data_IF_129409579939
#
_entry.id   IF_129409579939
#
_cell.length_a   1.000
_cell.length_b   1.000
_cell.length_c   1.000
_cell.angle_alpha   90.00
_cell.angle_beta   90.00
_cell.angle_gamma   90.00
#
_symmetry.space_group_name_H-M   'P 1'
#
loop_
_entity.id
_entity.type
_entity.pdbx_description
1 polymer ?
#
# COMPACT_ATOMS: atom_id res chain seq x y z
N UNK A 1 28.42 -29.08 -34.03
CA UNK A 1 27.50 -28.06 -33.26
C UNK A 1 25.83 -28.59 -33.18
N UNK A 2 25.49 -28.92 -32.65
CA UNK A 2 24.10 -28.93 -32.46
C UNK A 2 23.54 -28.31 -31.19
N UNK A 3 22.76 -27.18 -30.88
CA UNK A 3 22.22 -26.75 -29.89
C UNK A 3 21.51 -27.67 -29.12
N UNK A 4 21.81 -27.46 -27.40
CA UNK A 4 20.56 -27.91 -26.51
C UNK A 4 19.54 -27.01 -26.73
N UNK A 5 18.42 -27.47 -26.74
CA UNK A 5 17.35 -26.28 -26.50
C UNK A 5 17.40 -26.51 -24.95
N UNK A 6 17.26 -25.49 -24.48
CA UNK A 6 17.58 -24.84 -23.14
C UNK A 6 15.30 -25.34 -22.62
N UNK A 7 15.90 -25.94 -21.44
CA UNK A 7 15.00 -25.40 -20.51
C UNK A 7 13.98 -24.04 -20.33
N UNK A 8 12.86 -23.39 -21.43
CA UNK A 8 12.64 -22.34 -21.33
C UNK A 8 11.66 -21.95 -19.74
N UNK A 9 12.14 -20.78 -19.15
CA UNK A 9 11.57 -20.16 -18.35
C UNK A 9 10.41 -19.32 -19.09
N UNK A 10 9.08 -19.87 -18.96
CA UNK A 10 7.94 -19.18 -19.62
C UNK A 10 7.02 -18.13 -18.65
N UNK A 11 7.53 -17.27 -18.46
CA UNK A 11 6.41 -16.09 -17.80
C UNK A 11 5.23 -15.93 -18.22
N UNK A 12 4.16 -16.64 -17.31
CA UNK A 12 3.05 -16.40 -17.47
C UNK A 12 2.19 -15.94 -16.51
N UNK A 13 1.61 -14.25 -16.73
CA UNK A 13 0.43 -13.81 -16.13
C UNK A 13 -0.25 -13.76 -16.47
N UNK A 14 -1.13 -15.30 -15.06
CA UNK A 14 -2.71 -15.25 -15.19
C UNK A 14 -3.53 -14.65 -14.32
N UNK A 15 -4.53 -13.39 -14.80
CA UNK A 15 -5.33 -12.98 -14.46
C UNK A 15 -6.21 -13.93 -13.87
N UNK A 16 -5.86 -14.16 -12.48
CA UNK A 16 -7.20 -14.79 -11.88
C UNK A 16 -8.21 -13.75 -11.69
N UNK A 17 -9.10 -14.12 -13.03
CA UNK A 17 -10.60 -13.77 -12.34
C UNK A 17 -11.22 -14.15 -11.81
N UNK A 18 -11.50 -13.90 -10.75
CA UNK A 18 -12.84 -14.64 -9.63
C UNK A 18 -13.91 -13.89 -10.20
N UNK A 19 -14.78 -14.72 -10.72
CA UNK A 19 -16.46 -14.62 -11.37
C UNK A 19 -16.97 -13.70 -10.04
N UNK A 20 -18.11 -12.98 -9.87
CA UNK A 20 -18.36 -12.59 -8.65
C UNK A 20 -19.50 -13.53 -8.50
N UNK A 21 -19.54 -14.66 -6.91
CA UNK A 21 -20.51 -15.06 -6.03
C UNK A 21 -21.16 -13.79 -6.03
N UNK A 22 -22.86 -13.61 -6.32
CA UNK A 22 -23.86 -13.02 -6.47
C UNK A 22 -24.20 -13.39 -4.70
N UNK A 23 -24.27 -12.77 -3.82
CA UNK A 23 -24.56 -12.69 -2.46
C UNK A 23 -25.97 -12.73 -2.01
N UNK A 24 -26.97 -13.60 -2.59
CA UNK A 24 -28.10 -13.29 -2.14
C UNK A 24 -28.79 -12.12 -0.58
N UNK A 25 -29.26 -10.96 -0.62
CA UNK A 25 -29.64 -10.25 0.61
C UNK A 25 -30.48 -10.71 1.48
N UNK A 26 -30.79 -12.39 1.89
CA UNK A 26 -31.53 -12.36 3.34
C UNK A 26 -30.92 -13.41 4.12
N UNK A 27 -29.25 -13.04 3.91
CA UNK A 27 -28.76 -13.77 5.53
C UNK A 27 -28.26 -12.98 5.91
N UNK A 28 -29.04 -12.08 6.99
CA UNK A 28 -28.89 -11.60 8.34
C UNK A 28 -29.41 -11.46 9.53
N UNK A 29 -30.16 -11.90 10.09
CA UNK A 29 -31.18 -12.22 11.22
C UNK A 29 -30.56 -11.28 12.50
N UNK A 30 -30.78 -10.89 13.23
CA UNK A 30 -31.00 -10.24 14.48
C UNK A 30 -30.73 -11.24 15.22
N UNK A 31 -29.90 -11.24 16.64
CA UNK A 31 -29.75 -11.86 17.62
C UNK A 31 -28.88 -10.94 18.76
N UNK A 32 -29.52 -9.83 19.48
CA UNK A 32 -29.04 -10.03 21.20
C UNK A 32 -27.79 -9.60 21.73
N UNK A 33 -27.49 -8.56 22.22
CA UNK A 33 -26.80 -8.64 23.87
C UNK A 33 -25.68 -9.14 24.11
N UNK A 34 -24.88 -8.32 24.53
CA UNK A 34 -23.72 -8.90 26.10
C UNK A 34 -23.34 -7.83 26.80
N UNK A 35 -23.41 -7.98 28.04
CA UNK A 35 -23.07 -7.12 29.11
C UNK A 35 -21.53 -6.51 28.84
N UNK A 36 -21.80 -5.12 30.03
CA UNK A 36 -21.12 -4.46 30.41
C UNK A 36 -19.12 -5.42 31.00
N UNK A 37 -17.98 -4.77 31.02
CA UNK A 37 -17.01 -5.53 31.76
C UNK A 37 -15.87 -4.11 31.85
N UNK A 38 -15.59 -4.29 33.10
CA UNK A 38 -15.24 -2.83 33.92
C UNK A 38 -13.99 -2.16 33.96
N UNK A 39 -14.37 -1.48 34.75
CA UNK A 39 -12.73 -0.08 35.32
C UNK A 39 -11.70 -1.17 35.12
N UNK A 40 -10.93 -0.84 34.93
CA UNK A 40 -9.31 -1.20 35.22
C UNK A 40 -7.94 0.22 35.02
N UNK A 41 -7.91 0.39 36.46
CA UNK A 41 -6.75 1.61 36.45
C UNK A 41 -5.69 1.53 35.50
N UNK A 42 -4.83 2.32 35.11
CA UNK A 42 -3.44 2.64 35.36
C UNK A 42 -2.32 1.76 35.71
N UNK A 43 -1.62 1.18 34.70
CA UNK A 43 -0.41 0.72 34.75
C UNK A 43 0.61 0.88 33.33
N UNK A 44 1.48 2.00 33.62
CA UNK A 44 2.70 2.30 32.88
C UNK A 44 3.25 1.04 32.19
N UNK A 45 3.36 0.54 31.26
CA UNK A 45 4.26 -0.38 30.42
C UNK A 45 4.50 0.13 28.93
N UNK A 46 5.41 1.10 28.72
CA UNK A 46 6.63 1.44 27.88
C UNK A 46 6.72 0.19 26.85
N UNK A 47 6.37 -0.58 26.48
CA UNK A 47 7.55 -1.67 25.78
C UNK A 47 6.74 -1.06 23.95
N UNK A 48 7.79 -0.64 23.28
CA UNK A 48 7.24 -0.47 21.84
C UNK A 48 7.12 -1.66 21.68
N UNK A 49 6.51 -1.86 21.25
CA UNK A 49 5.50 -3.00 20.20
C UNK A 49 5.84 -2.50 18.67
N UNK A 50 7.26 -2.96 18.17
CA UNK A 50 6.77 -2.45 16.71
C UNK A 50 5.75 -3.24 15.65
N UNK A 51 4.95 -2.87 15.69
CA UNK A 51 4.01 -2.60 14.73
C UNK A 51 4.82 -3.10 13.13
N UNK A 52 4.54 -4.10 12.91
CA UNK A 52 5.51 -4.62 11.18
C UNK A 52 4.05 -3.86 10.35
N UNK A 53 4.80 -2.99 9.61
CA UNK A 53 4.03 -1.87 8.62
C UNK A 53 2.78 -2.42 8.24
N UNK A 54 1.73 -1.87 8.50
CA UNK A 54 0.40 -2.62 7.67
C UNK A 54 0.59 -1.87 6.40
N UNK A 55 0.94 -2.90 5.71
CA UNK A 55 0.52 -3.02 3.78
C UNK A 55 -1.16 -3.05 4.12
N UNK A 56 -1.78 -2.41 3.42
CA UNK A 56 -3.12 -2.13 3.03
C UNK A 56 -3.16 -3.39 2.67
N UNK A 57 -4.71 -4.17 2.77
CA UNK A 57 -5.28 -5.05 2.82
C UNK A 57 -4.81 -5.41 0.92
N UNK A 58 -4.19 -7.04 1.47
CA UNK A 58 -2.96 -7.80 0.30
C UNK A 58 -3.66 -7.61 -1.31
N UNK A 59 -2.83 -7.35 -1.78
CA UNK A 59 -3.32 -7.72 -3.46
C UNK A 59 -3.66 -9.06 -3.64
N UNK A 60 -4.38 -9.40 -3.65
CA UNK A 60 -5.25 -10.73 -3.93
C UNK A 60 -4.78 -10.85 -5.53
N UNK A 61 -3.47 -10.17 -6.26
CA UNK A 61 -3.15 -10.71 -7.89
C UNK A 61 -1.93 -11.79 -7.31
N UNK A 62 -2.32 -12.96 -7.54
CA UNK A 62 -1.28 -13.53 -7.95
C UNK A 62 -1.07 -13.23 -9.54
N UNK A 63 0.01 -12.99 -9.75
CA UNK A 63 0.84 -12.55 -10.67
C UNK A 63 1.99 -14.42 -10.51
N UNK A 64 1.63 -15.01 -11.27
CA UNK A 64 2.51 -16.38 -11.17
C UNK A 64 3.32 -16.28 -12.24
N UNK A 65 4.41 -16.69 -11.77
CA UNK A 65 5.55 -16.72 -12.52
C UNK A 65 5.67 -18.01 -12.41
N UNK A 66 5.77 -19.01 -13.51
CA UNK A 66 5.97 -20.24 -14.20
C UNK A 66 6.86 -20.77 -14.11
N UNK A 67 7.97 -22.02 -13.84
CA UNK A 67 8.73 -22.71 -14.30
C UNK A 67 7.80 -23.97 -14.93
N UNK A 68 8.29 -23.98 -16.53
CA UNK A 68 7.12 -24.99 -17.72
C UNK A 68 8.50 -25.89 -17.71
N UNK A 69 8.64 -26.80 -17.40
CA UNK A 69 9.54 -27.92 -17.77
C UNK A 69 8.85 -28.51 -19.05
N UNK A 70 9.42 -28.21 -20.45
CA UNK A 70 8.81 -29.11 -21.79
C UNK A 70 9.49 -30.15 -21.39
N UNK A 71 9.38 -31.61 -21.86
CA UNK A 71 10.46 -32.96 -22.00
C UNK A 71 10.90 -32.22 -23.24
N UNK A 72 12.24 -32.52 -23.84
CA UNK A 72 13.07 -32.06 -25.01
C UNK A 72 12.56 -33.60 -25.81
N UNK A 73 12.37 -33.39 -27.23
CA UNK A 73 12.28 -34.64 -27.97
C UNK A 73 13.70 -34.98 -28.72
N UNK A 74 14.71 -35.36 -27.73
CA UNK A 74 16.00 -35.26 -28.30
C UNK A 74 16.59 -36.48 -27.63
N UNK A 75 16.92 -37.76 -28.72
CA UNK A 75 16.44 -39.28 -28.57
C UNK A 75 18.56 -38.95 -28.28
N UNK A 76 19.09 -38.46 -27.42
CA UNK A 76 20.71 -38.99 -27.10
C UNK A 76 20.44 -38.79 -25.72
N UNK A 77 20.81 -39.87 -25.31
CA UNK A 77 20.72 -40.23 -23.91
C UNK A 77 22.03 -39.74 -23.00
N UNK A 78 23.29 -38.52 -23.52
CA UNK A 78 24.03 -38.05 -22.79
C UNK A 78 23.70 -36.78 -21.99
N UNK A 79 22.70 -36.63 -22.40
CA UNK A 79 21.93 -34.75 -21.84
C UNK A 79 20.70 -35.41 -20.66
N UNK A 80 20.52 -36.00 -20.82
CA UNK A 80 19.25 -36.96 -19.62
C UNK A 80 19.34 -37.39 -18.37
N UNK A 81 20.66 -36.77 -17.72
CA UNK A 81 21.26 -37.78 -16.40
C UNK A 81 21.60 -36.74 -15.15
N UNK A 82 20.66 -35.76 -15.29
CA UNK A 82 21.08 -34.76 -14.32
C UNK A 82 20.27 -34.39 -13.36
N UNK A 83 18.86 -34.31 -13.79
CA UNK A 83 17.66 -33.56 -12.61
C UNK A 83 16.61 -34.65 -12.82
N UNK A 84 15.94 -34.87 -11.45
CA UNK A 84 14.71 -35.32 -10.71
C UNK A 84 14.05 -35.40 -11.71
N UNK A 85 13.62 -34.32 -11.96
CA UNK A 85 12.18 -34.01 -12.20
C UNK A 85 12.55 -34.40 -13.96
N UNK A 86 12.97 -34.80 -14.44
CA UNK A 86 12.62 -35.31 -15.76
C UNK A 86 12.14 -36.26 -16.22
N UNK A 87 11.41 -36.97 -15.32
CA UNK A 87 10.62 -37.72 -15.51
C UNK A 87 8.44 -36.95 -15.08
N UNK A 88 8.97 -36.05 -15.06
CA UNK A 88 7.68 -35.09 -14.94
C UNK A 88 7.00 -34.26 -16.44
N UNK A 89 6.08 -34.46 -16.68
CA UNK A 89 5.57 -34.10 -17.97
C UNK A 89 5.32 -32.92 -18.00
N UNK A 90 5.36 -32.29 -16.84
CA UNK A 90 5.04 -30.54 -16.72
C UNK A 90 4.48 -30.53 -15.09
N UNK A 91 5.65 -29.63 -14.33
CA UNK A 91 5.52 -28.90 -13.56
C UNK A 91 5.42 -27.14 -13.47
N UNK A 92 4.64 -26.60 -12.42
CA UNK A 92 5.01 -25.07 -12.30
C UNK A 92 4.85 -24.51 -11.03
N UNK A 93 5.90 -23.89 -10.45
CA UNK A 93 5.69 -23.03 -9.42
C UNK A 93 5.07 -21.44 -10.04
N UNK A 94 4.65 -21.15 -8.66
CA UNK A 94 3.65 -19.97 -8.38
C UNK A 94 4.04 -19.31 -7.42
N UNK A 95 4.08 -18.08 -7.90
CA UNK A 95 4.86 -17.28 -6.65
C UNK A 95 2.95 -15.79 -6.78
N UNK A 96 3.73 -15.45 -5.69
CA UNK A 96 2.30 -13.83 -6.08
C UNK A 96 3.65 -12.61 -5.59
N UNK A 97 3.12 -11.70 -6.47
CA UNK A 97 4.28 -10.58 -6.61
C UNK A 97 3.52 -9.43 -5.66
N UNK A 98 2.67 -9.60 -4.68
CA UNK A 98 2.52 -8.93 -3.52
C UNK A 98 2.38 -10.36 -2.12
N UNK A 99 3.17 -9.82 -1.13
CA UNK A 99 2.52 -10.51 0.15
C UNK A 99 4.15 -11.36 0.82
N UNK A 100 4.46 -12.33 0.99
CA UNK A 100 5.23 -13.25 2.41
C UNK A 100 5.67 -14.26 0.89
N UNK A 101 5.11 -14.93 -0.93
CA UNK A 101 5.79 -15.30 -1.54
C UNK A 101 5.96 -14.37 -2.93
N UNK A 102 6.91 -13.70 -2.68
CA UNK A 102 7.60 -13.19 -3.29
C UNK A 102 8.21 -13.66 -4.37
N UNK A 103 8.43 -12.99 -6.01
CA UNK A 103 9.30 -13.44 -6.80
C UNK A 103 10.44 -13.13 -6.51
N UNK A 104 11.68 -14.38 -5.91
CA UNK A 104 13.50 -14.49 -5.55
C UNK A 104 13.81 -15.72 -5.56
N UNK A 105 15.00 -15.63 -5.71
CA UNK A 105 15.97 -16.38 -5.43
C UNK A 105 15.61 -17.92 -4.47
N UNK A 106 15.50 -17.15 -3.01
CA UNK A 106 15.21 -17.86 -1.98
C UNK A 106 13.76 -18.85 -2.40
N UNK A 107 13.23 -17.68 -2.36
CA UNK A 107 11.41 -18.07 -2.62
C UNK A 107 11.06 -19.41 -3.49
N UNK A 108 12.03 -18.94 -4.80
CA UNK A 108 11.71 -20.09 -5.35
C UNK A 108 12.43 -21.42 -5.59
N UNK A 109 14.02 -21.33 -4.84
CA UNK A 109 14.59 -22.63 -4.17
C UNK A 109 13.81 -23.32 -3.22
N UNK A 110 13.20 -22.95 -2.00
CA UNK A 110 12.51 -22.85 -1.13
C UNK A 110 10.92 -23.65 -1.78
N UNK A 111 10.51 -23.39 -2.70
CA UNK A 111 9.50 -24.03 -3.25
C UNK A 111 9.68 -25.03 -4.25
N UNK A 112 10.73 -25.01 -4.95
CA UNK A 112 11.56 -26.24 -5.52
C UNK A 112 11.34 -27.44 -4.63
N UNK A 113 12.37 -26.96 -3.41
CA UNK A 113 12.18 -27.92 -2.21
C UNK A 113 11.06 -28.94 -1.87
N UNK A 114 10.31 -28.28 -1.71
CA UNK A 114 8.85 -28.92 -1.40
C UNK A 114 8.55 -29.61 -2.60
N UNK A 115 8.45 -29.43 -3.79
CA UNK A 115 8.19 -30.07 -5.00
C UNK A 115 8.96 -31.54 -5.53
N UNK A 116 10.13 -30.87 -5.36
CA UNK A 116 10.99 -31.68 -5.48
C UNK A 116 11.47 -33.27 -4.49
N UNK A 117 10.78 -32.81 -3.16
CA UNK A 117 10.58 -34.17 -2.35
C UNK A 117 9.27 -34.89 -2.44
N UNK A 118 8.09 -34.07 -2.83
CA UNK A 118 6.96 -35.01 -2.87
C UNK A 118 6.88 -35.44 -4.46
N UNK A 119 7.35 -35.13 -5.60
CA UNK A 119 7.81 -36.19 -6.69
C UNK A 119 8.49 -36.85 -6.82
N UNK A 120 10.03 -36.37 -6.23
CA UNK A 120 10.80 -37.28 -6.26
C UNK A 120 11.59 -37.36 -4.94
N UNK A 121 11.16 -38.26 -4.30
CA UNK A 121 11.58 -38.25 -2.90
C UNK A 121 13.18 -39.05 -2.53
N UNK A 122 13.95 -39.32 -3.55
CA UNK A 122 14.52 -40.00 -3.78
C UNK A 122 15.42 -38.77 -4.11
N UNK A 123 15.67 -37.98 -4.56
CA UNK A 123 16.68 -37.27 -5.23
C UNK A 123 17.94 -37.19 -4.68
N UNK A 124 19.76 -37.20 -5.59
CA UNK A 124 20.39 -37.44 -5.26
C UNK A 124 21.17 -36.11 -4.53
N UNK A 125 20.20 -35.04 -4.87
CA UNK A 125 20.82 -33.97 -4.52
C UNK A 125 19.76 -32.77 -4.57
N UNK A 126 20.02 -31.52 -3.66
CA UNK A 126 19.00 -31.14 -3.45
C UNK A 126 18.18 -29.94 -4.65
N UNK A 127 17.37 -29.08 -3.85
CA UNK A 127 17.23 -27.98 -4.70
C UNK A 127 17.74 -27.16 -5.53
N UNK A 128 18.86 -26.96 -5.09
CA UNK A 128 19.80 -25.68 -5.60
C UNK A 128 20.58 -26.46 -6.71
N UNK A 129 20.77 -27.49 -6.65
CA UNK A 129 21.14 -28.17 -7.80
C UNK A 129 19.99 -28.79 -8.75
N UNK A 130 19.31 -29.12 -8.52
CA UNK A 130 18.34 -28.87 -9.37
C UNK A 130 18.10 -28.15 -10.15
N UNK A 131 18.16 -26.88 -9.17
CA UNK A 131 17.82 -25.61 -10.36
C UNK A 131 18.66 -25.12 -11.50
N UNK A 132 20.24 -25.38 -11.10
CA UNK A 132 21.57 -25.65 -11.32
C UNK A 132 21.22 -26.04 -12.78
N UNK A 133 20.64 -27.62 -12.66
CA UNK A 133 20.68 -28.45 -13.56
C UNK A 133 19.21 -28.24 -15.14
N UNK A 134 18.20 -27.50 -13.67
CA UNK A 134 17.07 -26.88 -15.16
C UNK A 134 17.35 -26.25 -15.92
N UNK A 135 18.40 -24.91 -15.30
CA UNK A 135 18.25 -23.97 -16.10
C UNK A 135 19.40 -24.04 -16.53
N UNK A 136 20.74 -25.06 -16.71
CA UNK A 136 21.75 -25.02 -17.46
C UNK A 136 22.86 -24.32 -17.19
N UNK A 137 22.94 -23.73 -15.59
CA UNK A 137 23.67 -22.99 -15.17
C UNK A 137 24.83 -23.66 -13.86
N UNK A 138 26.05 -23.47 -14.06
CA UNK A 138 27.08 -24.63 -13.79
C UNK A 138 27.55 -23.92 -11.95
N UNK A 139 27.21 -22.56 -11.76
CA UNK A 139 27.27 -21.50 -10.36
C UNK A 139 26.03 -21.35 -9.90
N UNK A 140 25.31 -21.09 -8.64
CA UNK A 140 24.57 -20.81 -7.69
C UNK A 140 24.12 -19.52 -7.75
N UNK A 141 25.34 -17.97 -7.73
CA UNK A 141 25.46 -16.74 -8.03
C UNK A 141 24.50 -16.45 -9.71
N UNK A 142 25.25 -17.20 -10.52
CA UNK A 142 24.44 -17.38 -11.86
C UNK A 142 22.83 -17.31 -11.99
N UNK A 143 22.75 -18.72 -11.04
CA UNK A 143 21.07 -19.06 -11.03
C UNK A 143 20.60 -17.54 -10.13
N UNK A 144 21.01 -17.58 -8.82
CA UNK A 144 20.57 -16.28 -8.39
C UNK A 144 19.97 -14.80 -9.13
N UNK A 145 20.99 -14.36 -9.90
CA UNK A 145 20.93 -13.48 -11.30
C UNK A 145 19.88 -13.73 -11.94
N UNK A 146 20.13 -14.94 -12.58
CA UNK A 146 19.05 -15.18 -13.72
C UNK A 146 17.42 -15.11 -13.42
N UNK A 147 17.34 -15.66 -12.05
CA UNK A 147 15.48 -15.64 -11.36
C UNK A 147 15.53 -14.12 -10.85
N UNK A 148 16.33 -14.02 -10.68
CA UNK A 148 15.65 -12.15 -9.75
C UNK A 148 15.34 -11.63 -11.18
N UNK A 149 16.51 -11.52 -12.43
CA UNK A 149 16.46 -10.61 -13.68
C UNK A 149 14.70 -10.89 -14.03
N UNK A 150 14.58 -12.61 -13.92
CA UNK A 150 13.05 -12.82 -14.19
C UNK A 150 12.21 -12.48 -13.70
N UNK A 151 11.92 -12.15 -12.08
CA UNK A 151 11.40 -11.27 -11.63
C UNK A 151 11.16 -9.60 -11.57
N UNK A 152 11.98 -9.52 -11.91
CA UNK A 152 12.11 -8.17 -12.24
C UNK A 152 11.65 -7.80 -13.58
N UNK A 153 11.83 -8.65 -14.26
CA UNK A 153 10.88 -8.54 -15.92
C UNK A 153 9.41 -8.65 -15.61
N UNK A 154 8.85 -9.37 -14.93
CA UNK A 154 7.50 -9.62 -14.21
C UNK A 154 6.87 -8.01 -13.40
N UNK A 155 7.97 -7.73 -12.71
CA UNK A 155 7.58 -6.61 -11.98
C UNK A 155 7.41 -5.22 -12.31
N UNK A 156 8.54 -5.74 -13.46
CA UNK A 156 8.42 -4.02 -14.65
C UNK A 156 7.00 -4.32 -15.89
N UNK A 157 6.53 -4.78 -15.97
CA UNK A 157 5.58 -5.47 -16.92
C UNK A 157 4.01 -5.67 -16.16
N UNK A 158 4.37 -4.85 -15.12
CA UNK A 158 2.84 -5.57 -14.29
C UNK A 158 2.12 -3.70 -14.59
N UNK A 159 0.67 -3.44 -14.68
CA UNK A 159 0.30 -2.31 -15.33
C UNK A 159 -0.17 -1.62 -14.01
N UNK A 160 0.54 -0.19 -14.63
CA UNK A 160 0.48 0.61 -12.99
C UNK A 160 -0.56 1.98 -13.59
N UNK A 161 -1.14 2.45 -12.48
CA UNK A 161 -1.93 3.44 -12.08
C UNK A 161 -0.99 4.63 -12.56
N UNK A 162 -0.80 5.88 -13.13
CA UNK A 162 -0.10 7.03 -12.51
C UNK A 162 -0.68 8.04 -11.11
N UNK A 163 -0.03 8.28 -10.61
CA UNK A 163 -0.67 8.92 -9.54
C UNK A 163 -1.54 10.25 -9.87
N UNK A 164 -2.06 10.85 -11.25
CA UNK A 164 -2.63 12.09 -11.76
C UNK A 164 -3.90 11.23 -11.70
N UNK A 165 -4.19 9.76 -12.32
CA UNK A 165 -5.54 9.47 -12.40
C UNK A 165 -5.71 8.98 -11.02
N UNK A 166 -5.26 8.66 -9.71
CA UNK A 166 -6.25 8.63 -8.80
C UNK A 166 -6.84 9.65 -8.59
N UNK A 167 -6.68 10.92 -8.12
CA UNK A 167 -8.21 11.44 -8.37
C UNK A 167 -8.78 12.49 -9.29
N UNK A 168 -7.87 12.31 -10.15
CA UNK A 168 -8.07 12.67 -12.15
C UNK A 168 -8.48 14.23 -11.90
N UNK A 169 -8.56 14.81 -10.55
CA UNK A 169 -8.55 16.40 -10.84
C UNK A 169 -7.66 17.01 -11.55
N UNK A 170 -6.55 17.14 -12.18
CA UNK A 170 -5.61 17.92 -13.09
C UNK A 170 -6.19 17.67 -14.24
N UNK A 171 -6.77 16.28 -14.69
CA UNK A 171 -7.72 16.23 -16.22
C UNK A 171 -8.98 17.53 -15.95
N UNK A 172 -9.09 17.56 -15.11
CA UNK A 172 -10.77 18.15 -14.87
C UNK A 172 -10.48 19.74 -14.47
N UNK A 173 -8.92 20.60 -14.94
CA UNK A 173 -9.18 21.81 -14.36
C UNK A 173 -8.60 22.33 -12.94
N UNK A 174 -7.95 21.39 -12.35
CA UNK A 174 -7.64 21.21 -10.88
C UNK A 174 -6.07 20.74 -10.66
N UNK A 175 -5.02 21.37 -11.88
CA UNK A 175 -3.66 20.41 -11.72
C UNK A 175 -2.93 20.74 -10.06
N UNK A 176 -3.10 20.91 -9.67
CA UNK A 176 -2.51 21.78 -8.08
C UNK A 176 -3.60 20.81 -7.25
N UNK A 177 -4.32 19.73 -7.05
CA UNK A 177 -5.42 19.31 -6.44
C UNK A 177 -4.35 18.91 -5.23
N UNK A 178 -3.96 17.66 -5.80
CA UNK A 178 -3.04 17.14 -5.22
C UNK A 178 -1.97 17.21 -4.03
N UNK A 179 -1.37 18.20 -4.37
CA UNK A 179 -0.04 19.24 -4.18
C UNK A 179 -0.91 20.18 -3.40
N UNK A 180 -1.98 20.56 -3.04
CA UNK A 180 -2.89 21.40 -2.27
C UNK A 180 -3.44 20.73 -1.14
N UNK A 181 -3.80 19.21 -1.82
CA UNK A 181 -4.44 18.31 -0.38
C UNK A 181 -3.24 17.87 0.35
N UNK A 182 -2.14 17.43 -0.22
CA UNK A 182 -0.45 17.53 0.76
C UNK A 182 0.20 18.69 1.46
N UNK A 183 -0.39 19.30 0.82
CA UNK A 183 0.12 20.62 1.90
C UNK A 183 -0.72 21.00 2.78
N UNK A 184 -2.34 20.04 2.92
CA UNK A 184 -3.14 20.63 4.16
C UNK A 184 -4.57 21.36 3.22
N UNK A 185 -4.56 22.00 2.41
CA UNK A 185 -5.50 22.76 2.26
C UNK A 185 -6.35 23.11 0.58
N UNK A 186 -6.95 21.80 0.77
CA UNK A 186 -7.86 21.50 -0.71
C UNK A 186 -9.46 21.86 0.20
N UNK A 187 -10.20 21.27 -0.58
CA UNK A 187 -11.54 21.20 -0.21
C UNK A 187 -11.81 19.79 0.44
N UNK A 188 -10.91 18.75 0.43
CA UNK A 188 -10.54 17.64 1.42
C UNK A 188 -10.35 17.53 2.67
N UNK A 189 -9.75 18.91 2.99
CA UNK A 189 -8.86 19.26 4.49
C UNK A 189 -10.15 20.40 5.33
N UNK A 190 -10.47 21.13 4.19
CA UNK A 190 -10.89 22.20 4.84
C UNK A 190 -12.38 22.58 5.18
N UNK A 191 -13.09 21.65 4.58
CA UNK A 191 -14.76 21.61 5.06
C UNK A 191 -14.95 20.54 5.78
N UNK A 192 -16.17 20.33 6.62
CA UNK A 192 -17.12 19.64 7.04
C UNK A 192 -18.62 19.36 6.77
N UNK A 193 -19.17 18.25 6.60
CA UNK A 193 -20.80 18.44 5.90
C UNK A 193 -21.32 18.92 6.56
N UNK A 194 -21.84 19.67 5.73
CA UNK A 194 -23.11 21.23 6.03
C UNK A 194 -24.09 20.83 6.09
N UNK A 195 -25.27 21.77 6.34
CA UNK A 195 -26.79 21.82 5.83
C UNK A 195 -26.78 23.52 5.67
N UNK A 196 -26.12 24.05 6.14
CA UNK A 196 -25.50 25.55 5.97
C UNK A 196 -25.09 26.17 4.89
N UNK A 197 -24.52 25.15 3.76
CA UNK A 197 -23.37 26.25 2.54
C UNK A 197 -24.40 26.84 1.76
N UNK A 198 -23.53 27.89 1.67
CA UNK A 198 -24.45 28.80 0.83
C UNK A 198 -23.28 28.93 -0.82
N UNK A 199 -22.65 27.72 -1.10
CA UNK A 199 -22.67 27.24 -2.40
C UNK A 199 -23.74 27.04 -3.33
N UNK A 200 -24.05 27.96 -3.84
CA UNK A 200 -24.85 28.43 -5.14
C UNK A 200 -24.69 27.19 -6.57
N UNK A 201 -25.83 26.13 -6.58
CA UNK A 201 -27.41 26.47 -5.87
C UNK A 201 -27.45 26.00 -4.97
N UNK A 202 -27.69 26.75 -3.67
CA UNK A 202 -27.96 26.52 -2.38
C UNK A 202 -29.25 25.43 -2.92
N UNK A 203 -29.30 24.10 -2.43
CA UNK A 203 -30.54 23.23 -2.18
C UNK A 203 -30.93 22.95 -0.53
N UNK A 204 -31.84 23.84 -0.55
CA UNK A 204 -32.89 23.42 0.94
C UNK A 204 -32.50 21.86 1.15
N UNK A 205 -32.25 21.65 2.53
CA UNK A 205 -32.39 20.32 3.04
C UNK A 205 -31.04 18.96 2.15
N UNK A 206 -30.18 19.60 1.67
CA UNK A 206 -29.44 19.19 0.98
C UNK A 206 -28.06 19.19 2.13
N UNK A 207 -27.36 18.39 2.87
CA UNK A 207 -26.07 18.51 3.40
C UNK A 207 -25.00 18.61 1.59
N UNK A 208 -24.07 19.93 2.52
CA UNK A 208 -22.85 19.63 0.91
C UNK A 208 -21.64 19.58 1.59
N UNK A 209 -20.59 19.00 0.94
CA UNK A 209 -19.46 18.99 1.20
C UNK A 209 -19.32 17.37 2.40
N UNK A 210 -20.11 16.73 1.86
CA UNK A 210 -20.37 15.35 1.80
C UNK A 210 -19.20 14.43 1.79
N UNK A 211 -18.20 14.10 2.54
CA UNK A 211 -17.15 13.29 2.25
C UNK A 211 -17.08 12.13 1.48
N UNK A 212 -18.24 10.97 1.82
CA UNK A 212 -18.62 9.70 1.83
C UNK A 212 -18.76 9.87 -0.40
N UNK A 213 -19.64 11.38 -0.84
CA UNK A 213 -19.87 11.95 -2.18
C UNK A 213 -18.66 12.49 -2.57
N UNK A 214 -17.29 13.23 -2.19
CA UNK A 214 -16.82 13.84 -2.74
C UNK A 214 -15.54 13.29 -3.23
N UNK A 215 -15.23 12.56 -2.05
CA UNK A 215 -14.69 11.27 -1.37
C UNK A 215 -14.45 10.26 -2.73
N UNK A 216 -15.89 10.19 -3.45
CA UNK A 216 -16.28 8.32 -3.82
C UNK A 216 -14.84 8.30 -4.82
N UNK A 217 -13.99 8.52 -5.43
CA UNK A 217 -13.03 8.54 -6.28
C UNK A 217 -12.80 7.67 -5.30
N UNK A 218 -12.08 8.08 -4.63
CA UNK A 218 -11.08 7.17 -3.72
C UNK A 218 -10.95 5.96 -3.07
N UNK A 219 -12.53 5.75 -2.41
CA UNK A 219 -13.13 4.67 -2.83
C UNK A 219 -12.98 3.71 -3.96
N UNK A 220 -13.06 4.02 -4.90
CA UNK A 220 -13.79 3.56 -6.28
C UNK A 220 -12.15 3.31 -6.60
N UNK A 221 -11.20 4.07 -6.64
CA UNK A 221 -9.51 3.84 -6.64
C UNK A 221 -9.14 2.46 -5.79
N UNK A 222 -9.43 2.52 -4.18
CA UNK A 222 -9.14 1.43 -3.54
C UNK A 222 -10.31 0.35 -4.15
N UNK A 223 -11.10 0.60 -4.01
CA UNK A 223 -12.43 -1.13 -4.28
C UNK A 223 -11.83 -1.48 -5.69
N UNK A 224 -11.25 -0.77 -6.75
CA UNK A 224 -11.76 -1.60 -8.25
C UNK A 224 -9.79 -1.33 -8.12
N UNK A 225 -8.80 -0.51 -8.01
CA UNK A 225 -7.70 -0.99 -8.28
C UNK A 225 -7.02 -1.19 -7.18
N UNK A 226 -6.63 -0.31 -6.35
CA UNK A 226 -5.46 0.22 -5.66
C UNK A 226 -5.40 -1.59 -4.26
N UNK A 227 -6.17 -2.18 -4.51
CA UNK A 227 -6.16 -3.89 -3.27
C UNK A 227 -5.44 -4.48 -4.67
N UNK A 228 -5.74 -4.52 -5.89
CA UNK A 228 -4.68 -5.23 -7.04
C UNK A 228 -3.47 -4.70 -7.69
N UNK A 229 -3.58 -3.60 -7.74
CA UNK A 229 -2.79 -3.05 -9.10
C UNK A 229 -1.56 -2.13 -8.08
N UNK A 230 -0.67 -1.85 -9.25
CA UNK A 230 -0.05 -1.04 -8.84
C UNK A 230 -0.43 0.70 -8.80
N UNK A 231 -0.10 1.76 -7.57
CA UNK A 231 -0.26 2.61 -8.38
C UNK A 231 1.57 3.41 -8.26
N UNK A 232 1.45 4.70 -9.20
CA UNK A 232 3.03 5.15 -9.18
C UNK A 232 2.88 6.31 -8.18
N UNK A 233 4.41 6.07 -7.37
CA UNK A 233 4.91 7.43 -6.60
C UNK A 233 4.53 9.10 -7.17
N UNK A 234 4.04 9.32 -6.00
CA UNK A 234 3.76 10.96 -6.20
C UNK A 234 4.49 12.03 -6.74
N UNK A 235 5.59 11.66 -6.69
CA UNK A 235 7.28 12.35 -6.29
C UNK A 235 6.72 13.27 -8.08
N UNK A 236 6.71 12.96 -9.11
CA UNK A 236 6.04 13.39 -10.37
C UNK A 236 5.28 14.73 -10.30
N UNK A 237 4.76 14.89 -9.17
CA UNK A 237 3.50 16.02 -9.33
C UNK A 237 3.34 16.21 -7.81
N UNK A 238 3.91 15.97 -6.79
CA UNK A 238 3.27 16.15 -5.79
C UNK A 238 4.85 16.40 -4.92
N UNK A 239 5.36 17.85 -4.87
CA UNK A 239 6.87 18.49 -4.69
C UNK A 239 7.06 17.38 -2.99
N UNK A 240 6.02 17.34 -2.10
CA UNK A 240 6.13 16.74 -0.50
C UNK A 240 6.77 15.85 -0.82
N UNK A 241 6.89 14.57 -2.01
CA UNK A 241 7.61 13.77 -1.55
C UNK A 241 8.63 13.45 -3.10
N UNK A 242 9.50 14.63 -3.49
CA UNK A 242 10.66 14.70 -4.31
C UNK A 242 11.85 14.54 -3.48
N UNK A 243 12.64 14.49 -3.71
CA UNK A 243 13.98 14.41 -4.06
C UNK A 243 14.61 13.91 -2.20
N UNK A 244 13.75 12.60 -1.61
CA UNK A 244 13.59 12.36 -0.42
C UNK A 244 14.65 11.13 -0.38
N UNK A 245 15.95 10.91 0.19
CA UNK A 245 16.64 10.00 0.53
C UNK A 245 16.38 9.00 1.43
N UNK A 246 15.84 9.59 2.82
CA UNK A 246 15.21 8.18 3.90
C UNK A 246 14.29 7.58 3.53
N UNK A 247 14.01 7.51 2.49
CA UNK A 247 13.01 6.48 2.37
C UNK A 247 11.75 6.16 3.05
N UNK A 248 11.26 6.96 3.71
CA UNK A 248 10.05 7.34 4.82
C UNK A 248 9.52 8.47 4.22
N UNK A 249 7.99 8.46 4.99
CA UNK A 249 7.04 9.71 4.76
C UNK A 249 6.39 9.33 5.90
N UNK A 250 5.63 10.93 6.20
CA UNK A 250 4.68 10.90 7.41
C UNK A 250 3.46 11.49 6.97
N UNK A 251 2.49 11.10 7.19
CA UNK A 251 1.27 11.67 7.46
C UNK A 251 0.67 12.18 8.87
N UNK A 252 0.59 13.35 9.20
CA UNK A 252 0.07 13.98 10.71
C UNK A 252 -1.44 15.04 9.91
N UNK A 253 -2.18 14.46 10.22
CA UNK A 253 -3.46 14.66 10.63
C UNK A 253 -3.99 15.56 11.73
N UNK A 254 -4.97 16.76 11.73
CA UNK A 254 -5.05 17.91 13.20
C UNK A 254 -6.46 18.23 12.87
N UNK A 255 -7.53 17.35 12.49
CA UNK A 255 -8.70 17.36 12.37
C UNK A 255 -9.05 16.05 12.13
N UNK A 256 -10.94 16.03 12.65
CA UNK A 256 -11.89 15.01 12.16
C UNK A 256 -13.18 15.50 11.71
N UNK A 257 -13.33 15.75 10.60
CA UNK A 257 -14.92 16.05 9.52
C UNK A 257 -15.59 14.57 9.85
N UNK A 258 -15.74 13.97 9.89
CA UNK A 258 -17.06 12.40 9.65
C UNK A 258 -17.39 12.41 10.98
N UNK A 259 -18.40 12.34 11.37
CA UNK A 259 -19.29 11.82 12.26
C UNK A 259 -19.82 10.40 11.90
N UNK A 260 -19.55 9.42 13.06
CA UNK A 260 -20.47 8.18 13.39
C UNK A 260 -19.38 7.24 12.31
N UNK A 261 -18.54 7.47 12.45
CA UNK A 261 -17.51 6.23 11.98
C UNK A 261 -16.41 5.92 13.54
N UNK A 262 -16.62 6.12 14.60
CA UNK A 262 -15.85 5.70 15.98
C UNK A 262 -14.16 6.36 15.74
N UNK A 263 -14.09 7.38 14.77
CA UNK A 263 -12.48 8.11 15.00
C UNK A 263 -12.96 9.35 15.22
N UNK A 264 -12.42 9.84 16.48
CA UNK A 264 -11.94 11.12 16.72
C UNK A 264 -13.36 11.90 17.18
N UNK A 265 -13.54 12.84 17.50
CA UNK A 265 -14.56 13.53 17.88
C UNK A 265 -15.51 14.32 17.60
N UNK A 266 -15.67 14.46 15.73
CA UNK A 266 -16.80 14.87 15.19
C UNK A 266 -17.60 14.49 15.38
N UNK A 267 -18.79 14.95 15.31
CA UNK A 267 -20.44 14.45 15.74
C UNK A 267 -21.39 15.00 15.01
N UNK A 268 -22.39 14.63 14.96
CA UNK A 268 -23.62 15.16 14.71
C UNK A 268 -24.62 16.54 15.86
N UNK A 269 -25.18 17.55 15.51
CA UNK A 269 -24.99 17.89 14.07
C UNK A 269 -23.48 18.67 13.60
N UNK A 270 -23.28 18.62 12.20
CA UNK A 270 -22.34 18.34 12.38
C UNK A 270 -21.83 20.48 12.49
N UNK A 271 -23.02 21.33 12.20
CA UNK A 271 -22.41 22.75 12.14
C UNK A 271 -21.90 23.05 13.69
N UNK A 272 -22.59 21.94 14.33
CA UNK A 272 -22.36 22.67 15.91
C UNK A 272 -20.93 21.55 16.31
N UNK A 273 -20.72 19.99 15.86
CA UNK A 273 -19.81 19.83 16.62
C UNK A 273 -18.84 19.14 16.15
N UNK A 274 -18.39 19.22 14.50
CA UNK A 274 -17.19 19.20 14.17
C UNK A 274 -16.42 20.68 13.29
N UNK A 275 -17.15 21.54 13.72
CA UNK A 275 -15.81 22.50 12.97
C UNK A 275 -14.64 22.58 13.48
N UNK A 276 -14.22 22.29 15.09
CA UNK A 276 -12.99 22.31 15.63
C UNK A 276 -12.78 21.14 16.10
N UNK A 277 -13.68 20.02 15.64
CA UNK A 277 -13.14 18.46 15.72
C UNK A 277 -11.83 17.56 15.96
N UNK A 278 -11.33 16.98 16.49
CA UNK A 278 -10.32 16.92 16.70
C UNK A 278 -9.91 14.93 16.27
N UNK A 279 -9.05 14.63 15.78
CA UNK A 279 -8.60 13.08 15.19
C UNK A 279 -8.55 12.39 16.57
N UNK A 280 -8.38 11.07 16.52
CA UNK A 280 -7.78 10.22 17.50
C UNK A 280 -6.68 10.62 17.73
N UNK A 281 -6.04 10.65 19.31
CA UNK A 281 -4.76 10.96 18.97
C UNK A 281 -4.06 9.55 19.18
N UNK A 282 -2.55 10.12 18.56
CA UNK A 282 -1.55 8.94 19.00
C UNK A 282 -0.26 9.49 19.08
N UNK A 283 0.29 11.00 19.02
CA UNK A 283 1.52 11.49 18.89
C UNK A 283 1.28 12.80 19.47
N UNK A 284 2.76 13.22 20.64
CA UNK A 284 3.32 14.33 20.81
C UNK A 284 4.03 14.87 19.83
N UNK A 285 3.23 16.20 19.50
CA UNK A 285 4.12 17.21 18.45
C UNK A 285 4.53 18.16 19.71
N UNK A 286 6.07 18.59 19.50
CA UNK A 286 6.60 19.36 19.99
C UNK A 286 6.90 20.52 19.34
N UNK A 287 7.09 20.66 18.24
CA UNK A 287 7.55 21.67 17.58
C UNK A 287 7.49 21.32 15.62
N UNK A 288 7.07 22.36 15.53
CA UNK A 288 7.56 22.69 13.51
C UNK A 288 8.32 23.77 13.26
N UNK A 289 9.17 23.38 12.99
CA UNK A 289 9.93 24.11 12.01
C UNK A 289 9.80 24.71 10.47
N UNK A 290 8.88 25.58 10.36
CA UNK A 290 8.44 26.05 9.38
C UNK A 290 9.84 26.41 8.08
N UNK A 291 11.05 26.56 8.42
CA UNK A 291 11.93 26.34 7.22
C UNK A 291 12.10 25.14 6.66
N UNK A 292 11.67 23.79 6.96
CA UNK A 292 11.75 22.87 6.05
C UNK A 292 11.09 22.69 5.16
N UNK A 293 10.12 23.46 5.55
CA UNK A 293 8.44 23.73 4.26
C UNK A 293 7.72 24.49 4.39
N UNK A 294 8.95 25.37 3.43
CA UNK A 294 8.25 26.93 3.27
C UNK A 294 6.78 27.40 2.61
N UNK A 295 6.77 26.25 1.73
CA UNK A 295 5.40 26.00 0.92
C UNK A 295 4.04 26.53 1.56
N UNK A 296 4.32 24.58 2.38
CA UNK A 296 3.06 24.32 2.54
C UNK A 296 2.89 25.77 4.27
N UNK A 297 3.65 25.72 4.83
CA UNK A 297 4.10 26.88 5.86
C UNK A 297 3.80 28.30 5.60
N UNK A 298 3.68 28.67 4.31
CA UNK A 298 2.97 29.84 3.60
C UNK A 298 4.11 31.02 4.18
N UNK A 299 5.09 30.44 4.55
CA UNK A 299 6.61 31.39 5.31
C UNK A 299 7.38 31.21 4.95
N UNK A 300 8.87 31.86 5.06
CA UNK A 300 10.23 31.61 4.50
C UNK A 300 10.85 31.29 5.67
N UNK A 301 10.25 30.77 6.97
CA UNK A 301 10.77 30.19 8.54
C UNK A 301 10.06 30.24 9.46
N UNK A 302 10.12 30.31 10.35
CA UNK A 302 9.62 30.26 12.01
C UNK A 302 9.84 29.44 12.50
N UNK A 303 8.91 28.60 14.08
CA UNK A 303 9.31 27.62 14.57
C UNK A 303 7.52 27.95 15.44
N UNK A 304 6.86 26.80 15.37
CA UNK A 304 5.26 26.71 15.68
C UNK A 304 5.89 25.97 17.40
N UNK A 305 5.82 25.98 18.15
CA UNK A 305 5.99 25.51 19.74
C UNK A 305 4.53 25.18 20.36
N UNK A 306 4.57 23.93 20.74
CA UNK A 306 3.51 23.09 20.93
C UNK A 306 3.45 22.78 22.12
N UNK A 307 3.65 23.95 23.61
CA UNK A 307 3.70 23.36 24.70
C UNK A 307 2.80 22.28 25.34
N UNK A 308 3.14 21.09 25.41
CA UNK A 308 2.13 19.97 26.57
C UNK A 308 1.09 19.38 25.28
N UNK A 309 0.27 18.33 25.72
CA UNK A 309 -0.21 17.36 25.15
C UNK A 309 -1.90 17.88 24.74
N UNK A 310 -2.50 17.43 23.79
CA UNK A 310 -3.84 17.85 23.98
C UNK A 310 -4.51 19.17 23.88
N UNK A 311 -5.36 19.50 24.94
CA UNK A 311 -6.00 20.69 25.59
C UNK A 311 -4.90 21.41 26.23
N UNK A 312 -3.91 20.99 26.36
CA UNK A 312 -2.69 21.63 27.11
C UNK A 312 -1.80 22.59 25.96
N UNK A 313 -2.28 22.44 24.88
CA UNK A 313 -1.40 22.89 23.94
C UNK A 313 -1.21 22.43 22.38
N UNK A 314 -0.89 20.96 21.95
CA UNK A 314 -0.98 20.65 20.72
C UNK A 314 -2.22 20.57 20.06
N UNK A 315 -3.29 20.22 20.99
CA UNK A 315 -4.54 19.43 20.33
C UNK A 315 -4.26 17.79 19.76
N UNK A 316 -5.17 17.72 19.81
CA UNK A 316 -4.40 15.67 19.70
C UNK A 316 -4.44 15.61 17.87
N UNK A 317 -3.22 14.88 17.65
CA UNK A 317 -2.69 14.76 16.71
C UNK A 317 -2.72 12.94 16.15
N UNK A 318 -3.19 12.66 15.03
CA UNK A 318 -2.77 11.25 14.42
C UNK A 318 -1.87 11.16 13.58
N UNK A 319 -0.82 10.86 13.54
CA UNK A 319 0.11 10.30 12.80
C UNK A 319 0.71 9.04 12.28
N UNK A 320 0.72 8.61 11.17
CA UNK A 320 1.48 7.55 10.53
C UNK A 320 2.17 8.02 9.44
N UNK A 321 3.46 7.04 10.05
CA UNK A 321 5.02 7.05 9.11
C UNK A 321 4.92 5.56 8.35
N UNK A 322 5.48 5.59 6.83
CA UNK A 322 5.67 5.01 5.98
C UNK A 322 6.89 4.81 6.12
N UNK A 323 7.47 3.73 6.01
CA UNK A 323 9.12 3.34 5.41
C UNK A 323 9.10 2.08 3.96
N UNK A 324 9.99 2.20 3.35
CA UNK A 324 10.38 0.95 2.25
C UNK A 324 12.00 1.23 2.06
N UNK A 325 12.07 -0.26 1.48
CA UNK A 325 13.27 -0.41 1.26
C UNK A 325 14.07 -0.07 0.12
N UNK A 326 15.31 -0.44 0.04
CA UNK A 326 16.26 0.41 -1.01
C UNK A 326 16.75 -0.23 -2.04
N UNK A 327 16.30 -1.56 -1.97
CA UNK A 327 15.69 -2.44 -3.09
C UNK A 327 14.87 -1.78 -3.94
N UNK A 328 14.43 -1.10 -4.62
CA UNK A 328 13.49 -0.77 -5.74
C UNK A 328 12.23 -2.13 -6.28
N UNK A 329 13.16 -3.32 -6.21
CA UNK A 329 12.25 -4.18 -6.29
C UNK A 329 11.28 -5.15 -4.86
N UNK A 330 11.87 -4.67 -3.50
CA UNK A 330 11.21 -4.86 -2.45
C UNK A 330 9.89 -4.32 -2.50
N UNK A 331 9.12 -5.56 -1.89
CA UNK A 331 7.43 -4.87 -1.93
C UNK A 331 7.01 -3.89 -1.41
N UNK A 332 7.71 -3.63 -0.09
CA UNK A 332 7.88 -1.30 0.19
C UNK A 332 8.24 -0.53 -0.83
N UNK A 333 8.93 -0.75 -1.65
CA UNK A 333 9.91 0.26 -2.56
C UNK A 333 8.74 0.10 -3.79
N UNK A 334 8.34 -1.12 -4.35
CA UNK A 334 7.53 -1.68 -5.03
C UNK A 334 5.56 -0.70 -5.11
N UNK A 335 5.15 -0.98 -4.14
CA UNK A 335 4.03 -0.35 -3.89
C UNK A 335 4.08 0.97 -2.38
N UNK A 336 4.88 1.55 -2.76
CA UNK A 336 5.06 2.84 -1.88
C UNK A 336 3.99 4.00 -1.85
N UNK A 337 3.64 4.09 -3.43
CA UNK A 337 2.51 4.54 -3.81
C UNK A 337 1.17 4.45 -3.61
N UNK A 338 1.08 2.97 -3.42
CA UNK A 338 -0.46 2.30 -2.87
C UNK A 338 -0.66 2.44 -1.30
N UNK A 339 0.79 2.30 -0.30
CA UNK A 339 0.97 3.40 0.88
C UNK A 339 0.79 4.59 1.00
N UNK A 340 1.12 5.20 0.36
CA UNK A 340 0.89 6.50 0.43
C UNK A 340 -0.53 6.97 0.13
N UNK A 341 -1.33 6.41 -1.01
CA UNK A 341 -2.56 7.05 -1.30
C UNK A 341 -3.63 5.94 -0.27
N UNK A 342 -3.29 4.57 0.42
CA UNK A 342 -4.27 4.18 1.37
C UNK A 342 -4.02 4.50 2.48
N UNK A 343 -2.76 5.55 3.26
CA UNK A 343 -2.66 5.76 4.55
C UNK A 343 -3.13 7.35 4.38
N UNK A 344 -3.27 7.92 3.42
CA UNK A 344 -3.36 9.45 3.46
C UNK A 344 -5.20 9.43 2.67
N UNK A 345 -5.39 9.25 1.54
CA UNK A 345 -6.39 9.41 1.34
C UNK A 345 -7.75 8.41 1.47
N UNK A 346 -7.37 6.81 1.98
CA UNK A 346 -8.35 6.13 2.01
C UNK A 346 -8.73 5.92 3.42
N UNK A 347 -7.81 5.37 4.23
CA UNK A 347 -8.01 4.87 5.58
C UNK A 347 -8.35 6.30 6.53
N UNK A 348 -7.04 7.54 6.51
CA UNK A 348 -7.12 8.51 7.48
C UNK A 348 -8.42 9.51 6.81
N UNK A 349 -8.18 10.20 5.87
CA UNK A 349 -9.43 10.58 5.16
C UNK A 349 -10.81 9.92 4.67
N UNK A 350 -10.86 9.35 3.56
CA UNK A 350 -12.15 8.74 3.38
C UNK A 350 -12.90 7.75 4.04
N UNK A 351 -11.84 6.73 4.77
CA UNK A 351 -12.80 5.96 5.98
C UNK A 351 -13.00 6.73 7.21
N UNK A 352 -11.94 7.50 8.00
CA UNK A 352 -11.64 7.47 9.17
C UNK A 352 -11.97 9.68 9.77
N UNK A 353 -12.07 10.29 8.55
CA UNK A 353 -12.51 11.58 8.13
C UNK A 353 -11.29 12.32 8.84
N UNK A 354 -10.21 11.76 9.25
CA UNK A 354 -8.71 12.48 9.39
C UNK A 354 -8.51 13.58 8.36
N UNK A 355 -8.44 14.87 8.54
CA UNK A 355 -8.46 15.94 7.72
C UNK A 355 -7.08 17.40 8.24
N UNK A 356 -6.52 18.12 7.56
CA UNK A 356 -5.37 18.68 7.78
C UNK A 356 -4.30 18.73 8.42
N UNK A 357 -3.60 19.86 7.82
CA UNK A 357 -2.32 19.73 8.19
C UNK A 357 -2.41 19.91 9.44
N UNK A 358 -1.03 19.78 10.16
CA UNK A 358 -0.31 20.75 11.51
C UNK A 358 -0.17 21.92 11.20
N UNK A 359 -0.33 23.03 11.62
CA UNK A 359 -0.73 24.19 11.10
C UNK A 359 1.03 24.32 11.08
N UNK A 360 1.51 24.87 9.84
CA UNK A 360 2.82 25.21 9.21
C UNK A 360 3.74 24.04 9.02
N UNK A 361 3.27 23.05 8.98
CA UNK A 361 3.77 22.08 8.36
C UNK A 361 2.65 21.39 7.42
N UNK A 362 3.47 20.46 6.41
CA UNK A 362 2.22 19.75 5.35
C UNK A 362 1.93 18.63 6.02
N UNK A 363 0.41 18.35 5.50
CA UNK A 363 -0.15 17.23 5.93
C UNK A 363 0.60 16.16 5.72
N UNK A 364 0.96 16.00 4.68
CA UNK A 364 2.17 14.34 4.75
C UNK A 364 3.23 14.71 3.93
N UNK A 365 4.43 14.35 3.84
CA UNK A 365 5.63 14.49 3.60
C UNK A 365 6.53 13.56 3.33
N UNK A 366 7.62 13.47 2.43
CA UNK A 366 8.85 12.40 2.79
C UNK A 366 9.83 13.22 3.19
N UNK A 367 10.39 12.21 3.80
CA UNK A 367 11.87 12.99 4.07
C UNK A 367 13.09 13.18 3.98
N UNK A 368 13.54 14.80 3.72
CA UNK A 368 14.24 14.94 2.76
C UNK A 368 15.60 15.26 3.97
N UNK A 369 16.44 14.65 3.99
CA UNK A 369 17.82 15.29 4.31
C UNK A 369 17.78 16.16 4.38
#
# INVERSE_FOLDING_TARGET
MLALERSELKISTKNATKSPKTKDPSDFQTVDTAPPLPHAELGHDISPRYHQGYIADRPERSHQLGLLHLPTTSNTAAAMSITCLSSVESFALYFETSGRQQCNWSVFRDRLDVELKRETPNCPHDATTELLALLGLDAEPDAVDYINSKCQLVYDNQPQMDWEAVTKKQAYGQPLFDQTYYDGGSYLNEYYETNVDNRVPYVVNKAANVLKKDGSRIDDVYEAYAKEGKIGYADEVVDNFQNCPLRAAMCCFASDRQAGDNNGNCAKPYDENCVNADPADNTDLCYVDMKRHARASGTDGGFALYPGDNADGEGSIHCHGLAWGDDDYDIESRYKGNNIFYVSMYDHLYTRGYARNVPGAPMCKSECS
#
